data_IF_355982958696
#
_entry.id   IF_355982958696
#
_cell.length_a   1.000
_cell.length_b   1.000
_cell.length_c   1.000
_cell.angle_alpha   90.00
_cell.angle_beta   90.00
_cell.angle_gamma   90.00
#
_symmetry.space_group_name_H-M   'P 1'
#
loop_
_entity.id
_entity.type
_entity.pdbx_description
1 polymer ?
#
# COMPACT_ATOMS: atom_id res chain seq x y z
N UNK A 1 -15.86 1.33 -18.93
CA UNK A 1 -14.63 2.10 -18.29
C UNK A 1 -13.70 1.87 -18.52
N UNK A 2 -12.81 2.83 -18.80
CA UNK A 2 -11.49 3.55 -19.32
C UNK A 2 -10.61 2.39 -18.40
N UNK A 3 -10.16 2.02 -18.90
CA UNK A 3 -8.96 0.88 -18.26
C UNK A 3 -7.71 2.33 -17.74
N UNK A 4 -7.81 2.67 -16.71
CA UNK A 4 -6.54 3.62 -16.07
C UNK A 4 -5.39 2.84 -16.18
N UNK A 5 -4.14 3.64 -16.86
CA UNK A 5 -2.78 3.06 -17.10
C UNK A 5 -2.34 2.98 -15.33
N UNK A 6 -1.51 2.49 -15.16
CA UNK A 6 -1.27 1.78 -13.23
C UNK A 6 -0.72 3.14 -13.47
N UNK A 7 1.12 3.03 -14.78
CA UNK A 7 2.01 3.46 -13.97
C UNK A 7 1.46 5.30 -14.27
N UNK A 8 0.89 5.70 -15.17
CA UNK A 8 0.15 6.93 -15.48
C UNK A 8 -0.31 7.33 -13.98
N UNK A 9 -1.31 6.62 -13.59
CA UNK A 9 -1.84 7.42 -12.02
C UNK A 9 -1.52 7.19 -11.18
N UNK A 10 -0.41 6.29 -10.78
CA UNK A 10 0.62 5.90 -9.78
C UNK A 10 1.54 7.45 -9.58
N UNK A 11 1.65 7.98 -10.44
CA UNK A 11 2.42 9.30 -10.89
C UNK A 11 1.99 10.67 -10.75
N UNK A 12 0.24 10.37 -11.03
CA UNK A 12 -0.85 11.51 -11.21
C UNK A 12 -1.08 12.50 -10.07
N UNK A 13 -1.44 13.59 -9.83
CA UNK A 13 -1.92 14.40 -8.62
C UNK A 13 -2.71 13.94 -8.24
N UNK A 14 -3.92 13.15 -8.56
CA UNK A 14 -5.05 12.52 -8.03
C UNK A 14 -4.54 11.61 -6.89
N UNK A 15 -3.37 10.76 -7.45
CA UNK A 15 -2.94 9.92 -6.75
C UNK A 15 -1.72 10.57 -5.44
N UNK A 16 -1.17 11.53 -5.61
CA UNK A 16 -0.42 12.32 -4.61
C UNK A 16 -1.77 12.75 -3.58
N UNK A 17 -2.73 13.53 -4.17
CA UNK A 17 -3.82 13.91 -3.45
C UNK A 17 -4.23 12.66 -2.13
N UNK A 18 -4.47 11.57 -2.86
CA UNK A 18 -5.14 10.51 -2.38
C UNK A 18 -4.08 9.84 -1.34
N UNK A 19 -2.80 10.03 -1.21
CA UNK A 19 -2.04 9.69 -0.41
C UNK A 19 -2.03 10.81 0.89
N UNK A 20 -2.08 11.91 0.49
CA UNK A 20 -2.22 12.90 1.56
C UNK A 20 -3.05 12.57 2.66
N UNK A 21 -4.29 12.30 2.01
CA UNK A 21 -5.47 12.12 2.83
C UNK A 21 -5.26 10.69 3.34
N UNK A 22 -4.87 9.64 2.78
CA UNK A 22 -4.48 8.32 3.57
C UNK A 22 -3.70 8.62 4.70
N UNK A 23 -2.74 9.12 4.74
CA UNK A 23 -1.60 9.73 5.70
C UNK A 23 -2.69 9.99 6.68
N UNK A 24 -3.00 11.12 6.09
CA UNK A 24 -3.84 12.12 7.23
C UNK A 24 -5.35 11.22 7.91
N UNK A 25 -5.39 9.77 7.50
CA UNK A 25 -6.14 9.07 8.58
C UNK A 25 -5.22 8.30 9.33
N UNK A 26 -4.48 7.61 9.28
CA UNK A 26 -3.30 7.10 10.43
C UNK A 26 -2.45 8.37 10.96
N UNK A 27 -2.84 9.31 11.61
CA UNK A 27 -2.22 10.12 12.20
C UNK A 27 -0.68 10.52 11.66
N UNK A 28 -0.26 10.70 10.43
CA UNK A 28 0.51 10.47 10.36
C UNK A 28 1.79 9.37 10.65
N UNK A 29 1.36 8.23 10.57
CA UNK A 29 2.07 7.38 11.43
C UNK A 29 1.99 6.45 10.45
N UNK A 30 3.01 5.17 10.52
CA UNK A 30 3.34 4.32 9.52
C UNK A 30 2.18 3.10 9.94
N UNK A 31 1.17 2.07 9.81
CA UNK A 31 0.80 1.61 9.58
C UNK A 31 1.52 -0.03 10.19
N UNK A 32 2.25 -0.29 9.58
CA UNK A 32 3.20 -1.50 10.19
C UNK A 32 4.07 -1.06 11.44
N UNK A 33 4.43 0.04 11.55
CA UNK A 33 5.43 0.94 12.22
C UNK A 33 4.81 1.95 13.26
N UNK A 34 4.11 1.80 13.79
CA UNK A 34 3.12 2.76 14.30
C UNK A 34 3.73 4.29 15.57
N UNK A 35 4.96 3.60 15.52
CA UNK A 35 5.84 4.95 15.92
C UNK A 35 6.47 5.31 15.37
N UNK A 36 6.61 5.24 14.17
CA UNK A 36 7.68 5.92 12.94
C UNK A 36 6.59 6.88 12.32
N UNK A 37 6.21 7.97 13.05
CA UNK A 37 5.91 9.65 12.06
C UNK A 37 6.44 9.22 10.21
N UNK A 38 5.56 9.80 9.63
CA UNK A 38 5.20 9.29 8.32
C UNK A 38 6.43 10.62 7.27
N UNK A 39 7.41 10.95 7.90
CA UNK A 39 8.22 12.19 6.61
C UNK A 39 7.71 11.91 5.51
N UNK A 40 8.54 10.68 4.91
CA UNK A 40 8.90 10.10 3.44
C UNK A 40 7.99 8.58 3.76
N UNK A 41 6.67 8.62 2.48
CA UNK A 41 6.12 7.72 2.54
C UNK A 41 5.60 6.99 1.62
N UNK A 42 5.44 5.59 1.25
CA UNK A 42 4.38 4.89 0.01
C UNK A 42 2.79 4.79 0.62
N UNK A 43 1.97 4.58 -0.61
CA UNK A 43 0.87 3.71 -0.24
C UNK A 43 1.43 2.53 -1.16
N UNK A 44 0.92 1.33 -0.25
CA UNK A 44 0.89 0.29 -0.46
C UNK A 44 -0.43 -0.40 -0.73
N UNK A 45 -0.29 -0.93 -2.12
CA UNK A 45 -1.58 -1.46 -3.14
C UNK A 45 -1.73 -2.85 -1.90
N UNK A 46 -2.73 -3.46 -1.24
CA UNK A 46 -2.95 -4.71 -0.85
C UNK A 46 -3.89 -5.15 -2.21
N UNK A 47 -4.47 -4.81 -2.78
CA UNK A 47 -5.58 -5.01 -3.77
C UNK A 47 -5.84 -3.99 -5.17
N UNK A 48 -5.59 -4.61 -6.43
CA UNK A 48 -5.73 -3.58 -7.78
C UNK A 48 -7.17 -3.43 -8.21
N UNK A 49 -8.13 -4.10 -7.52
CA UNK A 49 -9.47 -4.27 -8.30
C UNK A 49 -10.42 -2.84 -8.30
N UNK A 50 -10.23 -1.93 -7.71
CA UNK A 50 -10.57 -0.72 -7.75
C UNK A 50 -9.49 0.45 -8.33
N UNK A 51 -8.51 0.35 -8.71
CA UNK A 51 -7.58 1.28 -9.44
C UNK A 51 -8.44 2.53 -9.81
N UNK A 52 -7.95 3.21 -9.56
CA UNK A 52 -8.95 4.87 -9.71
C UNK A 52 -9.66 5.27 -8.31
N UNK A 53 -10.42 4.80 -7.48
CA UNK A 53 -11.29 4.67 -6.42
C UNK A 53 -11.21 3.60 -5.35
N UNK A 54 -9.38 3.69 -5.17
CA UNK A 54 -9.42 2.74 -4.18
C UNK A 54 -9.91 3.16 -2.96
N UNK A 55 -9.81 2.22 -1.72
CA UNK A 55 -10.74 2.43 -0.74
C UNK A 55 -9.74 2.44 0.53
N UNK A 56 -9.42 3.65 1.55
CA UNK A 56 -8.08 3.43 2.56
C UNK A 56 -8.43 2.71 3.32
N UNK A 57 -7.77 1.46 3.87
CA UNK A 57 -7.56 0.51 4.90
C UNK A 57 -8.34 -0.61 4.09
N UNK A 58 -8.70 -0.87 2.91
CA UNK A 58 -8.97 -1.79 2.30
C UNK A 58 -8.14 -2.38 1.05
N UNK A 59 -8.24 -1.61 -0.17
CA UNK A 59 -7.20 -1.77 -1.41
C UNK A 59 -6.06 -1.26 -1.24
N UNK A 60 -5.88 0.10 0.40
CA UNK A 60 -4.18 0.51 0.10
C UNK A 60 -4.02 0.69 1.49
N UNK A 61 -2.97 0.89 2.14
CA UNK A 61 -2.34 1.01 3.10
C UNK A 61 -1.08 2.06 3.25
N UNK A 62 -1.00 2.44 4.13
CA UNK A 62 0.22 3.91 4.39
C UNK A 62 1.35 3.34 5.16
N UNK A 63 2.42 3.02 4.19
CA UNK A 63 3.47 2.69 4.87
C UNK A 63 5.24 3.48 4.66
N UNK A 64 6.01 3.79 5.72
CA UNK A 64 6.96 4.07 5.48
C UNK A 64 7.60 3.71 4.50
N UNK A 65 8.74 4.43 3.86
CA UNK A 65 9.88 3.39 2.58
C UNK A 65 10.30 2.06 2.88
N UNK A 66 10.46 1.85 4.20
CA UNK A 66 11.11 0.70 4.56
C UNK A 66 10.31 -0.12 4.73
N UNK A 67 8.94 -0.01 5.37
CA UNK A 67 8.46 -1.22 5.50
C UNK A 67 7.73 -1.29 4.02
N UNK A 68 7.33 0.16 3.20
CA UNK A 68 7.02 -0.64 2.16
C UNK A 68 8.32 -1.57 0.88
N UNK A 69 9.22 -1.24 1.38
CA UNK A 69 10.92 -2.17 0.92
C UNK A 69 10.58 -3.43 1.16
N UNK A 70 10.21 -4.08 2.73
CA UNK A 70 10.47 -4.88 3.26
C UNK A 70 9.06 -5.74 3.14
N UNK A 71 7.93 -5.31 2.49
CA UNK A 71 6.72 -6.16 1.68
C UNK A 71 7.15 -6.15 0.26
N UNK A 72 7.74 -5.82 -0.23
CA UNK A 72 8.00 -5.65 -1.86
C UNK A 72 9.38 -6.95 -1.97
N UNK A 73 10.68 -6.79 -0.90
CA UNK A 73 11.69 -7.94 -1.35
C UNK A 73 11.75 -8.63 -0.13
N UNK A 74 11.24 -8.53 1.30
CA UNK A 74 11.47 -9.46 1.26
C UNK A 74 10.28 -10.29 1.55
N UNK A 75 8.82 -10.22 1.86
CA UNK A 75 7.64 -10.96 1.43
C UNK A 75 7.60 -11.39 0.37
N UNK A 76 7.52 -10.92 -0.67
CA UNK A 76 7.60 -11.00 -2.08
C UNK A 76 8.19 -12.51 -2.66
N UNK A 77 9.65 -12.55 -1.82
CA UNK A 77 10.77 -13.63 -2.29
C UNK A 77 11.29 -12.59 -3.12
N UNK A 78 12.20 -12.83 -3.55
CA UNK A 78 13.75 -12.42 -4.59
C UNK A 78 12.97 -12.71 -6.05
N UNK A 79 12.20 -13.14 -6.04
CA UNK A 79 11.47 -13.96 -7.92
C UNK A 79 11.65 -12.83 -8.88
N UNK A 80 10.94 -11.68 -8.55
CA UNK A 80 10.36 -10.48 -9.54
C UNK A 80 11.61 -9.55 -9.74
N UNK A 81 11.88 -9.46 -10.90
CA UNK A 81 12.68 -8.15 -11.31
C UNK A 81 12.48 -6.90 -10.76
N UNK A 82 13.64 -6.13 -9.86
CA UNK A 82 12.93 -4.76 -9.59
C UNK A 82 12.44 -3.57 -10.96
N UNK A 83 11.00 -3.30 -10.73
CA UNK A 83 10.46 -2.87 -11.83
C UNK A 83 9.06 -3.71 -11.98
N UNK A 84 8.63 -5.03 -11.89
CA UNK A 84 7.77 -5.36 -12.25
C UNK A 84 6.26 -4.98 -11.23
N UNK A 85 5.23 -4.02 -11.78
CA UNK A 85 4.00 -3.67 -11.26
C UNK A 85 3.57 -4.95 -10.49
N UNK A 86 2.83 -4.62 -8.90
CA UNK A 86 2.02 -6.00 -8.67
C UNK A 86 1.09 -6.54 -9.31
N UNK A 87 0.41 -5.51 -10.12
CA UNK A 87 -0.62 -5.88 -11.03
C UNK A 87 -0.19 -6.95 -12.42
N UNK A 88 1.39 -7.11 -12.67
CA UNK A 88 1.76 -7.39 -13.74
C UNK A 88 1.60 -8.78 -13.22
N UNK A 89 1.99 -9.22 -11.65
CA UNK A 89 2.27 -10.02 -11.20
C UNK A 89 0.46 -11.21 -11.31
N UNK A 90 -0.50 -10.50 -11.91
CA UNK A 90 -1.77 -11.07 -11.47
C UNK A 90 -1.59 -12.43 -12.95
N UNK A 91 -1.80 -13.48 -11.94
CA UNK A 91 -1.61 -15.17 -12.12
C UNK A 91 -0.48 -15.64 -12.14
N UNK A 92 0.55 -15.03 -11.28
CA UNK A 92 1.43 -15.53 -9.57
C UNK A 92 0.04 -15.87 -8.75
N UNK A 93 0.82 -16.64 -7.16
CA UNK A 93 0.09 -16.66 -6.31
C UNK A 93 0.62 -15.62 -5.08
N UNK A 94 0.57 -14.25 -5.59
CA UNK A 94 0.86 -12.70 -5.26
C UNK A 94 -0.69 -12.25 -4.79
N UNK A 95 -1.35 -11.95 -3.47
CA UNK A 95 0.46 -11.98 -2.28
C UNK A 95 -0.20 -13.39 -2.21
N UNK A 96 1.07 -13.65 -1.65
CA UNK A 96 1.11 -15.14 -0.72
C UNK A 96 0.82 -15.04 0.77
N UNK A 97 0.49 -15.77 1.30
CA UNK A 97 -0.03 -16.30 2.79
C UNK A 97 0.95 -14.73 3.64
N UNK A 98 2.31 -14.69 4.06
CA UNK A 98 3.01 -14.01 4.63
C UNK A 98 2.68 -12.42 3.82
N UNK A 99 2.74 -12.27 2.77
CA UNK A 99 1.68 -11.06 2.08
C UNK A 99 0.31 -10.35 2.82
N UNK A 100 -0.74 -11.31 2.52
CA UNK A 100 -1.94 -11.43 3.21
C UNK A 100 -1.85 -11.29 4.76
N UNK A 101 -0.85 -11.85 5.28
CA UNK A 101 -1.08 -11.52 7.34
C UNK A 101 -0.66 -10.15 7.27
N UNK A 102 0.74 -9.79 6.35
CA UNK A 102 1.23 -8.38 6.94
C UNK A 102 0.15 -7.27 6.24
N UNK A 103 -0.73 -7.65 5.05
CA UNK A 103 -1.72 -6.88 4.89
C UNK A 103 -3.03 -6.48 6.38
N UNK A 104 -3.07 -7.62 6.76
CA UNK A 104 -4.15 -7.86 7.31
C UNK A 104 -3.66 -7.18 8.87
N UNK A 105 -2.15 -7.46 9.39
CA UNK A 105 -1.68 -6.49 10.67
C UNK A 105 -1.83 -5.03 10.23
N UNK A 106 -1.34 -4.30 9.08
CA UNK A 106 -1.12 -3.68 8.74
C UNK A 106 -2.33 -2.75 8.73
N UNK A 107 -3.79 -3.37 8.29
CA UNK A 107 -4.89 -2.57 7.98
C UNK A 107 -5.50 -2.77 10.11
N UNK A 108 -5.61 -3.80 10.56
CA UNK A 108 -5.39 -3.61 11.74
C UNK A 108 -5.00 -2.49 12.48
N UNK A 109 -3.55 -2.10 12.57
CA UNK A 109 -2.64 -1.20 12.81
C UNK A 109 -3.71 0.44 12.46
N UNK A 110 -3.83 0.52 11.16
CA UNK A 110 -4.42 1.75 10.74
C UNK A 110 -5.77 1.82 11.21
N UNK A 111 -6.70 0.91 11.38
CA UNK A 111 -7.92 0.68 12.28
C UNK A 111 -7.66 1.54 14.05
N UNK A 112 -6.97 0.92 14.69
CA UNK A 112 -6.05 1.23 15.75
C UNK A 112 -5.82 2.76 15.91
N UNK A 113 -5.03 3.04 14.77
CA UNK A 113 -4.32 4.42 14.61
C UNK A 113 -5.61 5.76 14.36
N UNK A 114 -6.55 5.23 13.62
CA UNK A 114 -7.57 6.19 13.02
C UNK A 114 -8.46 6.22 14.60
N UNK A 115 -8.77 5.28 15.10
CA UNK A 115 -9.74 5.35 15.96
C UNK A 115 -9.39 5.74 17.78
N UNK A 116 -7.75 5.66 17.52
CA UNK A 116 -7.44 7.05 18.69
C UNK A 116 -7.24 8.15 18.68
N UNK A 117 -7.63 8.93 17.19
CA UNK A 117 -7.62 10.05 16.70
C UNK A 117 -9.01 11.07 16.70
#
# INVERSE_FOLDING_TARGET
MQKVDYHTYIQSPQWKAKGKIFKKKVGDRCQVFPWIKLKNYAIHHCFYSNLGNEKWNIDCVVLSKSAHAIVHSWLAGSIYPIGVSEQEKKGSKYPNFFQRAFHLYARLIGLFLYLLR
#
